data_IF_534722359966
#
_entry.id   IF_534722359966
#
_cell.length_a   1.000
_cell.length_b   1.000
_cell.length_c   1.000
_cell.angle_alpha   90.00
_cell.angle_beta   90.00
_cell.angle_gamma   90.00
#
_symmetry.space_group_name_H-M   'P 1'
#
loop_
_entity.id
_entity.type
_entity.pdbx_description
1 polymer ?
#
# COMPACT_ATOMS: atom_id res chain seq x y z
N UNK A 1 -4.10 -1.75 -12.43
CA UNK A 1 -2.70 -0.10 -12.11
C UNK A 1 -3.19 0.10 -10.66
N UNK A 2 -2.21 0.50 -10.56
CA UNK A 2 -2.02 0.79 -9.05
C UNK A 2 -1.14 2.16 -8.44
N UNK A 3 -1.00 2.54 -7.38
CA UNK A 3 0.40 3.74 -7.09
C UNK A 3 0.19 3.42 -5.84
N UNK A 4 2.03 3.07 -5.73
CA UNK A 4 2.59 2.94 -3.99
C UNK A 4 2.83 4.52 -3.84
N UNK A 5 3.34 4.77 -2.93
CA UNK A 5 4.09 5.76 -2.39
C UNK A 5 4.42 5.54 -0.71
N UNK A 6 6.11 5.73 -0.73
CA UNK A 6 6.38 5.45 0.61
C UNK A 6 6.80 6.97 1.25
N UNK A 7 6.35 7.44 2.22
CA UNK A 7 6.68 8.61 3.28
C UNK A 7 8.11 8.42 3.87
N UNK A 8 8.82 8.53 3.61
CA UNK A 8 10.20 7.73 4.60
C UNK A 8 10.25 9.41 5.26
N UNK A 9 9.79 10.38 5.63
CA UNK A 9 10.16 11.36 7.13
C UNK A 9 8.72 10.72 7.86
N UNK A 10 7.69 10.58 7.92
CA UNK A 10 6.71 9.98 8.61
C UNK A 10 6.43 8.49 8.66
N UNK A 11 7.09 7.56 7.71
CA UNK A 11 7.19 6.13 8.16
C UNK A 11 5.81 6.06 7.86
N UNK A 12 5.33 5.78 6.55
CA UNK A 12 4.37 5.41 6.19
C UNK A 12 3.86 5.36 4.55
N UNK A 13 3.46 4.31 4.62
CA UNK A 13 3.07 3.55 3.22
C UNK A 13 1.70 3.83 2.63
N UNK A 14 1.16 4.34 1.67
CA UNK A 14 0.54 4.71 0.89
C UNK A 14 0.45 3.46 -0.18
N UNK A 15 -0.87 2.65 -0.20
CA UNK A 15 -0.71 1.83 -1.39
C UNK A 15 -2.35 1.87 -2.33
N UNK A 16 -2.39 1.97 -3.57
CA UNK A 16 -3.47 2.36 -4.19
C UNK A 16 -3.98 1.32 -5.18
N UNK A 17 -5.10 0.58 -5.52
CA UNK A 17 -4.99 -0.51 -6.66
C UNK A 17 -6.46 -0.03 -6.99
N UNK A 18 -6.49 -0.18 -8.12
CA UNK A 18 -7.80 -0.27 -9.08
C UNK A 18 -7.70 -0.91 -10.55
N UNK A 19 -8.67 -1.09 -10.84
CA UNK A 19 -9.50 -1.81 -12.02
C UNK A 19 -9.13 -3.37 -11.92
N UNK A 20 -8.85 -4.25 -13.33
CA UNK A 20 -9.25 -5.45 -13.56
C UNK A 20 -7.44 -6.05 -13.43
N UNK A 21 -6.98 -6.48 -12.39
CA UNK A 21 -5.67 -7.13 -11.95
C UNK A 21 -5.07 -8.68 -12.30
N UNK A 22 -4.11 -9.05 -13.50
CA UNK A 22 -3.86 -10.34 -13.87
C UNK A 22 -2.31 -9.79 -13.26
N UNK A 23 -2.06 -11.27 -13.63
CA UNK A 23 -0.67 -12.05 -12.57
C UNK A 23 0.37 -10.73 -13.04
N UNK A 24 0.49 -10.60 -13.82
CA UNK A 24 1.43 -9.12 -14.36
C UNK A 24 1.36 -7.86 -13.53
N UNK A 25 0.07 -7.64 -13.23
CA UNK A 25 -0.16 -6.60 -12.54
C UNK A 25 0.03 -6.18 -10.97
N UNK A 26 -0.54 -7.56 -10.26
CA UNK A 26 0.13 -7.93 -9.19
C UNK A 26 1.63 -8.65 -9.03
N UNK A 27 2.43 -8.50 -9.70
CA UNK A 27 3.96 -9.02 -9.56
C UNK A 27 4.68 -7.48 -9.15
N UNK A 28 4.18 -6.72 -10.46
CA UNK A 28 4.68 -5.39 -10.82
C UNK A 28 4.14 -4.54 -9.18
N UNK A 29 3.36 -4.90 -8.59
CA UNK A 29 2.46 -3.99 -7.73
C UNK A 29 3.90 -4.52 -6.40
N UNK A 30 3.78 -5.73 -6.34
CA UNK A 30 4.06 -6.99 -5.59
C UNK A 30 6.01 -6.21 -5.33
N UNK A 31 6.80 -5.81 -6.19
CA UNK A 31 8.30 -5.50 -6.21
C UNK A 31 7.84 -3.89 -5.86
N UNK A 32 6.76 -3.06 -6.55
CA UNK A 32 6.47 -2.09 -6.01
C UNK A 32 6.51 -1.60 -4.00
N UNK A 33 6.04 -2.67 -3.41
CA UNK A 33 5.67 -2.89 -2.51
C UNK A 33 6.72 -2.79 -1.57
N UNK A 34 7.47 -4.15 -1.83
CA UNK A 34 8.97 -4.39 -1.50
C UNK A 34 9.90 -3.70 -1.86
N UNK A 35 10.14 -2.59 -3.20
CA UNK A 35 10.99 -1.61 -2.61
C UNK A 35 10.73 -0.33 -1.93
N UNK A 36 9.27 -0.22 -1.77
CA UNK A 36 8.92 0.82 -0.66
C UNK A 36 8.97 0.27 0.86
N UNK A 37 9.08 -0.75 0.94
CA UNK A 37 9.36 -1.31 2.75
C UNK A 37 10.91 -1.12 2.62
N UNK A 38 11.36 -1.62 1.24
CA UNK A 38 13.22 -1.86 1.84
C UNK A 38 13.13 -0.11 2.20
N UNK A 39 13.33 0.82 1.44
CA UNK A 39 13.12 2.50 1.57
C UNK A 39 13.04 2.59 3.03
N UNK A 40 11.66 2.32 3.66
CA UNK A 40 11.21 2.77 4.77
C UNK A 40 12.30 2.45 5.65
N UNK A 41 12.43 0.98 5.31
CA UNK A 41 13.91 0.48 6.42
C UNK A 41 14.64 0.62 6.85
N UNK A 42 15.28 1.72 5.85
CA UNK A 42 16.49 2.13 6.31
C UNK A 42 16.46 3.43 7.39
N UNK A 43 15.30 3.77 7.68
CA UNK A 43 15.07 5.35 8.55
C UNK A 43 14.06 4.94 9.35
N UNK A 44 13.40 4.00 9.46
CA UNK A 44 12.32 3.90 10.26
C UNK A 44 12.28 2.26 10.97
N UNK A 45 12.12 1.84 11.78
CA UNK A 45 11.94 0.40 12.34
C UNK A 45 10.29 0.06 12.53
N UNK A 46 9.30 1.19 12.66
CA UNK A 46 7.91 1.32 12.81
C UNK A 46 6.92 2.21 11.60
N UNK A 47 6.20 1.31 11.14
CA UNK A 47 5.41 2.31 9.84
C UNK A 47 4.30 1.66 10.19
N UNK A 48 3.00 2.95 9.39
CA UNK A 48 2.13 3.07 8.91
C UNK A 48 1.27 2.34 7.66
N UNK A 49 0.24 1.61 7.35
CA UNK A 49 0.41 1.83 6.15
C UNK A 49 -0.95 1.97 6.04
N UNK A 50 -1.62 2.66 4.97
CA UNK A 50 -3.13 2.87 4.45
C UNK A 50 -3.38 1.85 2.63
N UNK A 51 -3.93 1.30 2.42
CA UNK A 51 -4.12 0.71 1.64
C UNK A 51 -5.73 0.79 0.92
N UNK A 52 -5.71 1.36 -0.25
CA UNK A 52 -7.24 1.53 -0.77
C UNK A 52 -7.22 0.88 -1.97
N UNK A 53 -8.43 -0.75 -2.12
CA UNK A 53 -8.41 -1.23 -3.09
C UNK A 53 -10.22 -1.29 -3.22
N UNK A 54 -10.29 0.33 -2.82
CA UNK A 54 -11.93 0.02 -3.34
C UNK A 54 -12.46 -0.32 -4.90
N UNK A 55 -11.73 0.25 -5.87
CA UNK A 55 -11.63 -0.29 -6.70
C UNK A 55 -10.92 -0.84 -7.49
N UNK A 56 -10.63 -2.13 -6.78
CA UNK A 56 -9.48 -3.26 -7.25
C UNK A 56 -10.66 -4.86 -8.12
N UNK A 57 -10.12 -5.40 -8.61
CA UNK A 57 -10.81 -5.95 -9.20
C UNK A 57 -9.77 -7.47 -9.51
N UNK A 58 -9.76 -8.42 -8.92
CA UNK A 58 -8.50 -9.68 -9.24
C UNK A 58 -9.35 -11.05 -10.19
N UNK A 59 -8.10 -11.21 -11.18
CA UNK A 59 -8.64 -11.90 -12.12
C UNK A 59 -8.84 -13.11 -10.99
N UNK A 60 -8.23 -13.92 -10.03
CA UNK A 60 -8.55 -14.67 -9.11
C UNK A 60 -7.84 -14.94 -8.71
N UNK A 61 -7.78 -16.15 -7.53
CA UNK A 61 -7.09 -16.40 -5.90
C UNK A 61 -5.70 -16.18 -5.92
N UNK A 62 -4.75 -16.27 -7.19
CA UNK A 62 -3.78 -16.33 -7.16
C UNK A 62 -3.02 -14.41 -7.01
N UNK A 63 -3.85 -13.77 -7.44
CA UNK A 63 -3.76 -12.15 -7.44
C UNK A 63 -4.14 -11.55 -6.14
N UNK A 64 -5.46 -12.37 -5.05
CA UNK A 64 -5.41 -12.14 -3.46
C UNK A 64 -3.67 -12.81 -3.14
N UNK A 65 -3.56 -13.97 -3.53
CA UNK A 65 -2.08 -14.82 -2.74
C UNK A 65 -0.66 -13.95 -3.11
N UNK A 66 -0.87 -13.06 -3.91
CA UNK A 66 0.51 -12.32 -4.28
C UNK A 66 0.45 -11.02 -3.37
N UNK A 67 -0.46 -10.22 -2.78
CA UNK A 67 -0.57 -9.24 -2.02
C UNK A 67 0.05 -9.77 -0.31
N UNK A 68 -0.35 -11.45 -0.32
CA UNK A 68 0.46 -11.95 1.05
C UNK A 68 1.90 -12.22 1.22
N UNK A 69 2.19 -12.46 0.24
CA UNK A 69 3.69 -12.77 0.46
C UNK A 69 4.93 -11.66 0.17
N UNK A 70 5.16 -10.85 1.56
CA UNK A 70 6.12 -10.09 1.68
C UNK A 70 6.60 -10.09 3.12
N UNK A 71 6.50 -11.62 3.56
CA UNK A 71 6.77 -12.47 4.57
C UNK A 71 8.50 -11.96 5.06
N UNK A 72 9.40 -11.79 3.84
CA UNK A 72 10.65 -11.68 3.87
C UNK A 72 11.08 -10.40 4.35
N UNK A 73 10.02 -9.13 3.82
CA UNK A 73 10.05 -7.73 4.16
C UNK A 73 9.48 -7.16 5.34
N UNK A 74 8.44 -8.24 5.91
CA UNK A 74 7.87 -7.79 7.07
C UNK A 74 9.41 -7.88 7.85
N UNK A 75 10.05 -8.84 8.17
CA UNK A 75 11.10 -8.99 9.55
C UNK A 75 11.87 -7.24 9.20
N UNK A 76 11.93 -7.02 7.91
CA UNK A 76 12.69 -5.92 8.18
C UNK A 76 12.23 -3.98 9.03
N UNK A 77 10.82 -4.61 9.46
CA UNK A 77 9.55 -3.29 9.87
C UNK A 77 8.69 -4.08 10.28
N UNK A 78 8.27 -3.40 11.68
CA UNK A 78 7.39 -3.58 12.68
C UNK A 78 5.67 -2.57 12.15
N UNK A 79 4.34 -3.19 11.06
CA UNK A 79 3.89 -2.28 11.15
C UNK A 79 2.78 -2.37 12.27
N UNK A 80 2.65 -1.10 12.51
CA UNK A 80 2.32 -0.40 14.08
C UNK A 80 0.35 -0.61 13.79
N UNK A 81 -0.06 0.35 12.62
CA UNK A 81 -1.57 0.56 11.79
C UNK A 81 -1.06 0.08 10.06
N UNK A 82 -2.16 -0.72 9.63
CA UNK A 82 -2.61 -1.31 8.57
C UNK A 82 -4.34 -0.55 8.55
N UNK A 83 -4.33 0.13 7.65
CA UNK A 83 -5.92 0.06 7.17
C UNK A 83 -6.20 0.05 5.41
N UNK A 84 -7.49 -0.74 5.87
CA UNK A 84 -7.26 -1.42 4.20
C UNK A 84 -9.05 -1.13 3.78
N UNK A 85 -8.89 -0.35 2.54
CA UNK A 85 -10.33 0.04 2.23
C UNK A 85 -10.53 -1.17 1.03
N UNK A 86 -12.13 -2.05 1.23
CA UNK A 86 -12.14 -2.63 -0.32
C UNK A 86 -13.80 -2.66 0.09
N UNK A 87 -14.20 -2.51 -1.25
CA UNK A 87 -15.86 -2.26 -2.11
C UNK A 87 -16.20 -3.31 -2.08
N UNK A 88 -15.60 -4.67 -2.01
CA UNK A 88 -16.45 -6.16 -2.79
C UNK A 88 -16.17 -6.84 -1.15
N UNK A 89 -17.82 -7.43 -0.95
CA UNK A 89 -17.54 -8.28 0.28
C UNK A 89 -16.83 -9.72 0.39
N UNK A 90 -16.48 -10.41 -0.86
CA UNK A 90 -16.20 -11.17 -1.84
C UNK A 90 -14.36 -11.29 -1.36
N UNK A 91 -13.65 -9.52 -1.96
CA UNK A 91 -12.53 -9.20 -2.22
C UNK A 91 -12.14 -9.06 -0.31
N UNK A 92 -12.75 -9.11 0.21
CA UNK A 92 -12.83 -8.54 1.86
C UNK A 92 -12.28 -9.69 2.49
N UNK A 93 -13.35 -10.79 2.34
CA UNK A 93 -13.67 -11.89 2.92
C UNK A 93 -11.82 -12.75 2.50
N UNK A 94 -11.85 -12.36 1.01
CA UNK A 94 -10.26 -13.39 0.79
C UNK A 94 -9.14 -12.15 0.96
N UNK A 95 -9.15 -10.71 1.30
CA UNK A 95 -8.27 -10.66 1.76
C UNK A 95 -7.89 -10.59 3.37
N UNK A 96 -9.50 -10.92 3.96
CA UNK A 96 -9.03 -11.40 5.45
C UNK A 96 -8.36 -11.86 6.07
N UNK A 97 -8.68 -13.57 4.97
CA UNK A 97 -8.37 -14.96 5.01
C UNK A 97 -6.52 -14.66 5.46
N UNK A 98 -6.58 -13.79 4.15
CA UNK A 98 -4.95 -13.61 3.64
C UNK A 98 -4.21 -12.96 4.75
N UNK A 99 -4.52 -11.74 5.03
CA UNK A 99 -4.13 -10.97 5.58
C UNK A 99 -4.53 -11.02 7.73
N UNK A 100 -5.06 -12.18 7.65
CA UNK A 100 -5.31 -12.48 8.86
C UNK A 100 -4.35 -12.33 10.30
N UNK A 101 -2.94 -12.49 9.39
CA UNK A 101 -1.98 -12.83 10.42
C UNK A 101 -1.06 -11.28 10.28
N UNK A 102 -1.63 -10.14 9.27
CA UNK A 102 -1.05 -8.86 9.12
C UNK A 102 -1.90 -7.67 10.04
N UNK A 103 -2.79 -8.55 10.53
CA UNK A 103 -3.40 -7.18 11.86
C UNK A 103 -3.86 -5.82 11.27
N UNK A 104 -4.72 -6.05 9.77
CA UNK A 104 -5.44 -5.07 8.54
C UNK A 104 -6.54 -5.05 9.56
N UNK A 105 -6.81 -3.69 9.59
CA UNK A 105 -7.95 -2.88 10.34
C UNK A 105 -8.63 -2.66 8.49
N UNK A 106 -10.13 -3.44 8.17
CA UNK A 106 -10.89 -2.87 7.39
C UNK A 106 -11.66 -1.82 7.15
N UNK A 107 -11.95 -1.24 6.53
CA UNK A 107 -12.88 -0.04 6.19
C UNK A 107 -14.15 -0.07 5.07
N UNK A 108 -14.68 0.27 5.22
CA UNK A 108 -15.80 0.65 3.92
C UNK A 108 -15.47 1.97 3.24
N UNK A 109 -15.05 2.67 3.98
CA UNK A 109 -14.68 4.26 2.49
C UNK A 109 -12.80 4.57 3.10
N UNK A 110 -12.11 5.30 2.68
CA UNK A 110 -11.35 6.04 2.83
C UNK A 110 -11.20 7.08 3.91
N UNK A 111 -12.24 8.33 4.17
CA UNK A 111 -12.22 9.09 4.80
C UNK A 111 -12.28 8.49 6.40
N UNK A 112 -13.15 7.45 6.68
CA UNK A 112 -12.98 6.61 7.85
C UNK A 112 -11.46 5.77 8.06
N UNK A 113 -11.11 5.26 7.21
CA UNK A 113 -9.62 5.00 7.35
C UNK A 113 -8.97 5.49 7.83
N UNK A 114 -8.54 7.06 7.07
CA UNK A 114 -7.44 7.58 7.09
C UNK A 114 -8.19 8.98 8.82
N UNK A 115 -8.79 8.87 9.16
CA UNK A 115 -9.21 9.37 10.54
C UNK A 115 -8.89 8.18 11.80
N UNK A 116 -9.58 6.65 11.43
CA UNK A 116 -8.58 5.45 12.43
C UNK A 116 -7.13 5.76 12.23
N UNK A 117 -6.49 6.50 11.23
CA UNK A 117 -5.00 6.52 11.21
C UNK A 117 -4.17 7.47 11.96
N UNK A 118 -5.29 8.72 12.23
CA UNK A 118 -5.03 9.94 12.24
C UNK A 118 -3.99 10.92 11.10
N UNK A 119 -4.84 10.33 9.75
CA UNK A 119 -3.60 10.97 8.85
C UNK A 119 -4.82 12.17 7.99
N UNK A 120 -4.23 13.32 7.57
CA UNK A 120 -4.77 14.08 6.48
C UNK A 120 -5.05 14.07 5.51
N UNK A 121 -6.71 14.00 4.62
CA UNK A 121 -7.18 13.87 3.09
C UNK A 121 -6.27 14.52 2.41
N UNK A 122 -6.05 15.79 2.73
CA UNK A 122 -5.01 16.48 1.98
C UNK A 122 -3.75 16.04 1.56
N UNK A 123 -3.10 15.81 2.76
CA UNK A 123 -1.48 15.16 2.31
C UNK A 123 -1.66 13.75 1.16
N UNK A 124 -3.35 13.20 1.41
CA UNK A 124 -3.19 12.14 0.12
C UNK A 124 -3.98 12.46 -0.89
N UNK A 125 -4.47 13.58 -0.72
CA UNK A 125 -4.97 14.12 -2.36
C UNK A 125 -3.49 14.36 -3.12
N UNK A 126 -2.68 15.13 -2.58
CA UNK A 126 -1.27 15.66 -2.92
C UNK A 126 -0.40 14.51 -3.35
N UNK A 127 -0.37 13.40 -2.60
CA UNK A 127 0.54 11.95 -3.21
C UNK A 127 -0.46 11.33 -4.12
N UNK A 128 -1.91 11.35 -4.28
CA UNK A 128 -2.42 11.44 -5.72
C UNK A 128 -1.90 12.21 -7.21
N UNK A 129 -1.68 13.34 -6.46
CA UNK A 129 -1.84 14.38 -7.95
C UNK A 129 0.13 14.27 -8.35
N UNK A 130 0.65 13.84 -7.33
CA UNK A 130 2.36 13.32 -7.53
C UNK A 130 2.57 12.23 -7.98
N UNK A 131 1.86 11.46 -7.33
CA UNK A 131 1.77 9.87 -8.51
C UNK A 131 1.22 9.33 -9.71
N UNK A 132 1.10 9.51 -10.55
CA UNK A 132 0.54 9.09 -11.52
C UNK A 132 0.63 7.69 -11.59
N UNK A 133 -0.58 6.95 -12.05
CA UNK A 133 -0.87 5.39 -12.32
C UNK A 133 0.07 4.64 -13.12
N UNK A 134 0.41 3.63 -12.24
CA UNK A 134 2.09 3.27 -12.60
C UNK A 134 1.56 1.74 -13.46
N UNK A 135 2.61 1.79 -14.57
CA UNK A 135 3.39 0.52 -14.54
C UNK A 135 4.60 0.88 -14.04
N UNK A 136 5.10 1.82 -13.86
CA UNK A 136 6.35 2.28 -13.40
C UNK A 136 6.78 3.79 -12.36
N UNK A 137 6.90 3.14 -11.15
CA UNK A 137 7.34 4.08 -10.07
C UNK A 137 6.95 4.93 -9.69
N UNK A 138 6.60 6.03 -9.12
CA UNK A 138 6.42 7.07 -8.41
C UNK A 138 7.54 7.63 -8.54
N UNK A 139 8.12 8.85 -9.43
CA UNK A 139 9.63 9.40 -9.11
C UNK A 139 9.79 10.25 -7.76
N UNK A 140 9.11 10.13 -6.79
CA UNK A 140 9.36 10.65 -5.18
C UNK A 140 9.84 9.98 -4.47
N UNK A 141 9.80 7.97 -5.11
CA UNK A 141 10.36 7.44 -4.10
C UNK A 141 12.15 7.24 -4.56
N UNK A 142 12.26 8.29 -4.91
CA UNK A 142 13.86 7.83 -5.85
C UNK A 142 14.54 10.05 -5.42
N UNK A 143 13.99 10.44 -5.23
CA UNK A 143 14.25 12.07 -5.23
C UNK A 143 15.10 12.79 -4.08
N UNK A 144 15.43 11.77 -3.32
CA UNK A 144 16.64 12.42 -1.80
C UNK A 144 17.58 13.32 -2.35
N UNK A 145 18.05 13.06 -3.20
CA UNK A 145 18.80 13.94 -3.76
C UNK A 145 19.26 15.23 -3.17
N UNK A 146 17.71 15.93 -3.27
CA UNK A 146 17.72 17.43 -2.99
C UNK A 146 17.35 17.92 -1.68
N UNK A 147 17.30 16.89 -0.60
CA UNK A 147 17.33 17.46 0.99
C UNK A 147 18.25 16.88 1.67
N UNK A 148 19.67 17.56 1.09
CA UNK A 148 20.90 17.32 1.42
C UNK A 148 21.69 18.82 0.84
N UNK A 149 20.94 19.73 0.27
CA UNK A 149 21.54 20.81 -0.29
C UNK A 149 20.86 22.12 0.78
#
# INVERSE_FOLDING_TARGET
MYRIHADIRLGRLYAEGRGFWGNDVSRDYRQGVSEAFRSLARYHSRIEIFADFGAFAPQGQSQIDFHLDHSEERSLLTVTRHALVTSSALVRLQLKRALNDFGATHFDDVPSALAWLGWDSTELDRLRDQCPWLPASCPEAQDWRRLRE
#
